data_IF_790064767958
#
_entry.id   IF_790064767958
#
_cell.length_a   1.000
_cell.length_b   1.000
_cell.length_c   1.000
_cell.angle_alpha   90.00
_cell.angle_beta   90.00
_cell.angle_gamma   90.00
#
_symmetry.space_group_name_H-M   'P 1'
#
loop_
_entity.id
_entity.type
_entity.pdbx_description
1 polymer ?
#
# COMPACT_ATOMS: atom_id res chain seq x y z
N UNK A 1 11.13 -18.79 56.75
CA UNK A 1 12.56 -18.95 56.39
C UNK A 1 13.26 -18.74 55.03
N UNK A 2 13.76 -18.23 54.78
CA UNK A 2 15.11 -16.78 55.14
C UNK A 2 15.04 -15.88 53.90
N UNK A 3 14.65 -14.54 54.27
CA UNK A 3 15.39 -13.59 53.84
C UNK A 3 16.99 -13.60 54.59
N UNK A 4 17.83 -13.25 54.54
CA UNK A 4 18.21 -11.41 54.46
C UNK A 4 18.85 -11.21 53.35
N UNK A 5 18.97 -9.92 52.64
CA UNK A 5 19.11 -8.90 53.47
C UNK A 5 21.06 -8.54 53.36
N UNK A 6 21.77 -7.41 52.28
CA UNK A 6 21.63 -6.19 52.50
C UNK A 6 22.82 -5.20 51.21
N UNK A 7 22.26 -4.20 50.60
CA UNK A 7 23.39 -2.82 50.45
C UNK A 7 24.45 -2.32 51.41
N UNK A 8 24.92 -1.23 51.27
CA UNK A 8 25.56 0.18 50.25
C UNK A 8 26.83 0.02 50.60
N UNK A 9 27.71 1.19 49.66
CA UNK A 9 28.22 1.98 50.11
C UNK A 9 28.59 3.61 48.74
N UNK A 10 28.35 4.22 49.49
CA UNK A 10 28.61 5.40 49.07
C UNK A 10 30.08 5.99 48.91
N UNK A 11 30.52 6.86 48.21
CA UNK A 11 32.12 7.13 48.54
C UNK A 11 31.94 8.82 47.92
N UNK A 12 32.54 9.84 48.25
CA UNK A 12 32.63 11.38 47.64
C UNK A 12 34.14 11.71 47.70
N UNK A 13 34.40 12.54 47.04
CA UNK A 13 35.42 13.96 47.67
C UNK A 13 37.00 13.20 46.76
N UNK A 14 36.95 14.32 45.64
CA UNK A 14 38.59 15.40 45.72
C UNK A 14 38.45 16.02 44.52
N UNK A 15 38.44 17.27 44.21
CA UNK A 15 38.88 18.34 44.07
C UNK A 15 40.34 18.26 43.27
N UNK A 16 40.34 19.40 42.42
CA UNK A 16 41.60 19.71 41.92
C UNK A 16 41.64 20.09 40.35
N UNK A 17 41.12 21.35 40.09
CA UNK A 17 41.31 22.61 40.30
C UNK A 17 42.99 23.25 39.10
N UNK A 18 42.53 24.05 38.12
CA UNK A 18 43.31 25.14 37.54
C UNK A 18 42.99 25.68 36.20
N UNK A 19 41.83 26.80 36.63
CA UNK A 19 41.70 28.26 36.29
C UNK A 19 43.51 28.54 35.45
N UNK A 20 43.50 28.92 34.43
CA UNK A 20 44.57 30.07 33.62
C UNK A 20 43.58 30.92 32.86
N UNK A 21 43.28 31.95 33.00
CA UNK A 21 42.71 32.77 31.68
C UNK A 21 43.74 33.21 31.06
N UNK A 22 43.72 33.86 29.71
CA UNK A 22 44.46 35.10 29.04
C UNK A 22 43.74 35.48 28.06
N UNK A 23 43.08 36.37 28.54
CA UNK A 23 42.31 37.47 27.53
C UNK A 23 43.35 37.71 26.45
N UNK A 24 42.80 38.27 24.80
CA UNK A 24 42.88 39.66 24.01
C UNK A 24 41.80 39.54 23.46
N UNK A 25 41.23 40.99 23.24
CA UNK A 25 40.42 41.38 22.13
C UNK A 25 41.33 42.10 21.26
N UNK A 26 40.82 41.54 20.07
CA UNK A 26 40.91 43.06 18.91
C UNK A 26 39.54 42.98 18.08
N UNK A 27 38.99 43.91 18.13
CA UNK A 27 37.91 44.45 16.98
C UNK A 27 37.58 44.11 16.01
N UNK A 28 36.43 44.02 15.55
CA UNK A 28 35.36 44.74 14.27
C UNK A 28 36.03 44.98 12.96
N UNK A 29 34.91 44.29 12.27
CA UNK A 29 34.94 45.30 10.91
C UNK A 29 33.50 44.39 10.39
N UNK A 30 32.52 45.18 10.35
CA UNK A 30 31.23 45.28 9.54
C UNK A 30 31.96 45.67 8.02
N UNK A 31 31.45 44.98 7.09
CA UNK A 31 31.15 45.71 5.85
C UNK A 31 30.45 44.44 5.23
N UNK A 32 29.20 45.17 4.76
CA UNK A 32 28.14 45.02 4.11
C UNK A 32 28.56 44.86 2.25
N UNK A 33 27.83 43.44 2.25
CA UNK A 33 27.78 43.13 0.47
C UNK A 33 25.93 42.72 0.41
N UNK A 34 24.96 43.87 0.26
CA UNK A 34 24.07 43.20 -0.13
C UNK A 34 23.90 42.64 -1.15
N UNK A 35 23.94 41.24 -1.43
CA UNK A 35 23.66 40.77 -2.90
C UNK A 35 22.02 40.26 -2.72
N UNK A 36 21.15 41.14 -3.25
CA UNK A 36 19.65 40.96 -3.33
C UNK A 36 19.18 39.90 -4.58
N UNK A 37 19.79 38.88 -4.04
CA UNK A 37 19.25 37.54 -4.82
C UNK A 37 17.12 37.53 -3.96
N UNK A 38 16.38 38.33 -4.92
CA UNK A 38 14.69 37.87 -4.60
C UNK A 38 14.91 36.45 -4.81
N UNK A 39 15.31 35.59 -4.00
CA UNK A 39 14.44 34.17 -3.55
C UNK A 39 13.21 34.42 -3.86
N UNK A 40 12.11 34.06 -4.96
CA UNK A 40 10.88 33.46 -5.46
C UNK A 40 10.52 32.79 -4.20
N UNK A 41 9.70 33.59 -3.26
CA UNK A 41 9.11 32.98 -1.59
C UNK A 41 8.59 31.48 -2.43
N UNK A 42 9.48 30.26 -2.07
CA UNK A 42 8.87 28.95 -2.67
C UNK A 42 7.18 29.01 -2.46
N UNK A 43 6.71 28.39 -3.69
CA UNK A 43 5.13 28.84 -3.62
C UNK A 43 4.00 27.88 -2.94
N UNK A 44 4.33 27.85 -1.76
CA UNK A 44 3.93 27.18 -0.83
C UNK A 44 2.84 26.57 -1.61
N UNK A 45 2.63 25.16 -1.82
CA UNK A 45 1.67 24.36 -2.87
C UNK A 45 -0.18 25.08 -1.87
N UNK A 46 -0.84 25.30 -3.18
CA UNK A 46 -2.37 25.89 -2.79
C UNK A 46 -2.94 24.54 -2.26
N UNK A 47 -4.19 24.28 -1.96
CA UNK A 47 -4.96 23.36 -1.17
C UNK A 47 -5.38 22.22 -2.63
N UNK A 48 -5.27 22.95 -3.54
CA UNK A 48 -6.03 22.54 -4.97
C UNK A 48 -4.58 21.69 -5.58
N UNK A 49 -3.70 22.15 -6.17
CA UNK A 49 -2.47 21.58 -6.06
C UNK A 49 -1.96 20.30 -5.25
N UNK A 50 -2.03 20.61 -3.57
CA UNK A 50 -1.86 19.55 -3.04
C UNK A 50 -2.53 18.13 -3.34
N UNK A 51 -4.40 18.57 -3.61
CA UNK A 51 -5.49 17.19 -3.64
C UNK A 51 -5.16 17.10 -4.97
N UNK A 52 -4.48 17.30 -6.15
CA UNK A 52 -4.32 16.92 -7.59
C UNK A 52 -3.40 15.95 -7.47
N UNK A 53 -2.08 16.20 -6.61
CA UNK A 53 -1.14 15.48 -6.47
C UNK A 53 -1.75 13.66 -5.87
N UNK A 54 -2.46 13.59 -5.62
CA UNK A 54 -3.29 12.27 -5.34
C UNK A 54 -4.44 11.99 -6.21
N UNK A 55 -4.91 13.20 -7.24
CA UNK A 55 -5.68 12.72 -7.80
C UNK A 55 -5.57 11.74 -9.09
N UNK A 56 -6.02 10.97 -9.19
CA UNK A 56 -5.53 10.06 -10.77
C UNK A 56 -6.03 10.46 -11.92
N UNK A 57 -5.66 11.01 -13.06
CA UNK A 57 -6.37 10.78 -14.52
C UNK A 57 -7.57 10.29 -15.17
N UNK A 58 -8.48 11.09 -15.11
CA UNK A 58 -9.98 10.04 -15.99
C UNK A 58 -9.18 9.40 -16.81
N UNK A 59 -9.61 8.09 -17.10
CA UNK A 59 -9.19 7.20 -18.52
C UNK A 59 -10.28 7.73 -19.27
N UNK A 60 -10.29 8.98 -20.50
CA UNK A 60 -10.51 8.30 -21.36
C UNK A 60 -9.34 7.65 -22.43
N UNK A 61 -9.20 6.51 -22.79
CA UNK A 61 -8.85 5.90 -23.10
C UNK A 61 -7.42 6.17 -23.68
N UNK A 62 -6.27 6.23 -23.79
CA UNK A 62 -4.66 6.00 -24.38
C UNK A 62 -5.16 4.68 -25.17
N UNK A 63 -5.88 4.57 -26.02
CA UNK A 63 -5.36 3.76 -26.83
C UNK A 63 -4.19 3.43 -27.15
N UNK A 64 -4.17 2.36 -26.74
CA UNK A 64 -2.52 1.95 -27.24
C UNK A 64 -2.64 1.76 -28.71
N UNK A 65 -1.94 2.71 -29.78
CA UNK A 65 -1.41 2.63 -31.26
C UNK A 65 -0.86 1.55 -31.02
N UNK A 66 -1.35 -0.02 -31.06
CA UNK A 66 -0.41 -0.99 -31.58
C UNK A 66 -1.13 -0.43 -33.00
N UNK A 67 0.38 0.28 -33.87
CA UNK A 67 1.19 0.09 -35.12
C UNK A 67 1.03 -1.38 -35.55
N UNK A 68 0.14 -1.99 -35.81
CA UNK A 68 0.15 -2.79 -36.94
C UNK A 68 1.07 -2.63 -38.14
N UNK A 69 2.13 -2.90 -38.14
CA UNK A 69 2.76 -2.73 -39.24
C UNK A 69 2.90 -3.91 -39.72
N UNK A 70 1.82 -4.21 -41.07
CA UNK A 70 2.11 -5.27 -41.96
C UNK A 70 2.57 -5.20 -43.21
N UNK A 71 3.42 -6.11 -43.47
CA UNK A 71 4.80 -6.17 -44.77
C UNK A 71 6.09 -6.02 -44.50
N UNK A 72 6.42 -7.12 -45.01
CA UNK A 72 6.75 -8.21 -45.81
C UNK A 72 8.21 -9.23 -45.54
N UNK A 73 8.00 -10.30 -46.44
CA UNK A 73 9.41 -11.47 -46.26
C UNK A 73 10.68 -10.35 -46.54
N UNK A 74 11.79 -10.73 -45.84
CA UNK A 74 12.81 -11.39 -46.73
C UNK A 74 13.98 -12.04 -45.32
N UNK A 75 14.57 -12.56 -45.47
CA UNK A 75 15.90 -13.32 -45.08
C UNK A 75 17.12 -12.87 -43.99
N UNK A 76 17.47 -13.90 -43.09
CA UNK A 76 18.75 -14.34 -42.63
C UNK A 76 19.71 -12.75 -42.61
N UNK A 77 19.96 -13.03 -40.97
CA UNK A 77 21.31 -13.00 -40.67
C UNK A 77 21.81 -12.10 -39.07
N UNK A 78 22.42 -12.63 -38.70
CA UNK A 78 22.72 -11.43 -37.33
C UNK A 78 22.16 -12.07 -35.98
N UNK A 79 22.34 -13.34 -35.21
CA UNK A 79 22.71 -13.45 -33.84
C UNK A 79 23.68 -12.42 -33.78
N UNK A 80 23.77 -11.66 -33.16
CA UNK A 80 24.64 -10.99 -31.73
C UNK A 80 23.61 -9.72 -31.41
N UNK A 81 22.87 -8.91 -31.15
CA UNK A 81 22.30 -8.10 -30.90
C UNK A 81 21.27 -8.24 -29.91
N UNK A 82 20.50 -9.09 -29.71
CA UNK A 82 19.28 -9.54 -28.46
C UNK A 82 19.89 -9.88 -27.28
N UNK A 83 21.01 -9.60 -27.01
CA UNK A 83 21.69 -9.68 -25.42
C UNK A 83 21.67 -7.92 -24.95
N UNK A 84 22.44 -7.21 -25.72
CA UNK A 84 22.38 -5.70 -25.37
C UNK A 84 20.91 -4.84 -25.31
N UNK A 85 19.89 -5.38 -26.07
CA UNK A 85 18.82 -4.63 -26.39
C UNK A 85 17.57 -4.94 -24.95
N UNK A 86 17.99 -6.15 -23.84
CA UNK A 86 17.05 -6.55 -23.05
C UNK A 86 17.59 -5.68 -22.08
N UNK A 87 18.90 -5.37 -21.62
CA UNK A 87 19.75 -4.85 -20.77
C UNK A 87 19.32 -3.36 -20.98
N UNK A 88 19.48 -3.02 -21.71
CA UNK A 88 19.35 -1.26 -22.50
C UNK A 88 17.83 -0.98 -21.83
N UNK A 89 16.96 -1.76 -21.94
CA UNK A 89 15.26 -1.77 -21.94
C UNK A 89 14.85 -1.98 -20.34
N UNK A 90 15.51 -2.89 -19.70
CA UNK A 90 15.79 -3.13 -18.56
C UNK A 90 16.04 -1.67 -17.55
N UNK A 91 16.94 -1.15 -18.05
CA UNK A 91 18.14 -0.35 -17.59
C UNK A 91 16.98 1.27 -17.35
N UNK A 92 16.11 1.12 -18.77
CA UNK A 92 15.18 2.23 -19.12
C UNK A 92 13.63 2.00 -17.72
N UNK A 93 13.66 0.63 -17.57
CA UNK A 93 12.53 0.68 -16.60
C UNK A 93 12.96 0.44 -14.87
N UNK A 94 14.16 0.17 -14.75
CA UNK A 94 14.70 0.51 -13.97
C UNK A 94 14.95 2.16 -12.97
N UNK A 95 15.14 3.21 -14.10
CA UNK A 95 14.74 4.30 -13.95
C UNK A 95 13.68 4.96 -13.75
N UNK A 96 12.88 4.47 -14.61
CA UNK A 96 11.49 4.78 -14.72
C UNK A 96 10.66 4.09 -13.26
N UNK A 97 11.28 3.30 -12.70
CA UNK A 97 10.70 2.69 -11.20
C UNK A 97 11.29 3.61 -10.27
N UNK A 98 12.52 4.17 -10.20
CA UNK A 98 13.20 4.93 -9.01
C UNK A 98 12.18 5.76 -9.24
N UNK A 99 12.08 6.88 -10.44
CA UNK A 99 11.17 7.70 -10.61
C UNK A 99 9.99 7.98 -10.38
N UNK A 100 9.22 7.15 -10.78
CA UNK A 100 7.99 6.86 -9.81
C UNK A 100 7.90 6.43 -8.61
N UNK A 101 8.68 6.29 -7.39
CA UNK A 101 9.15 6.35 -6.08
C UNK A 101 9.30 7.43 -5.73
N UNK A 102 10.34 8.15 -6.62
CA UNK A 102 11.05 9.76 -6.11
C UNK A 102 9.24 10.35 -5.90
N UNK A 103 8.81 10.56 -6.66
CA UNK A 103 7.44 11.01 -7.27
C UNK A 103 6.48 10.70 -6.16
N UNK A 104 6.44 9.20 -5.60
CA UNK A 104 5.55 9.09 -4.13
C UNK A 104 5.68 9.82 -3.00
N UNK A 105 7.24 9.72 -2.97
CA UNK A 105 8.16 10.47 -1.67
C UNK A 105 7.91 11.62 -1.72
N UNK A 106 7.53 12.02 -2.66
CA UNK A 106 8.05 13.68 -2.92
C UNK A 106 6.81 14.19 -2.35
N UNK A 107 5.63 13.66 -3.18
CA UNK A 107 4.26 13.90 -2.86
C UNK A 107 3.66 13.74 -1.51
N UNK A 108 3.90 12.47 -1.07
CA UNK A 108 3.70 13.11 0.65
C UNK A 108 4.77 13.72 1.62
N UNK A 109 5.69 14.07 1.02
CA UNK A 109 7.03 15.10 1.81
C UNK A 109 5.89 16.44 1.85
N UNK A 110 5.42 16.57 0.39
CA UNK A 110 4.79 18.10 -0.12
C UNK A 110 3.44 18.21 0.78
N UNK A 111 3.00 17.02 1.13
CA UNK A 111 1.66 17.15 2.21
C UNK A 111 1.79 17.62 3.11
N UNK A 112 2.67 17.24 3.67
CA UNK A 112 2.92 17.02 5.15
C UNK A 112 3.85 18.05 5.42
N UNK A 113 4.51 18.84 4.56
CA UNK A 113 5.50 19.87 4.74
C UNK A 113 4.58 21.54 4.22
N UNK A 114 3.43 21.04 3.58
CA UNK A 114 2.28 22.30 3.63
C UNK A 114 1.40 22.23 5.43
N UNK A 115 1.28 24.00 5.14
CA UNK A 115 0.56 24.72 6.61
C UNK A 115 -0.35 23.56 6.88
N UNK A 116 -1.04 23.70 7.92
CA UNK A 116 -2.65 22.60 8.21
C UNK A 116 -3.53 23.47 7.86
N UNK A 117 -3.43 24.94 7.53
CA UNK A 117 -4.65 25.40 7.08
C UNK A 117 -4.82 25.02 5.54
N UNK A 118 -3.73 24.76 4.68
CA UNK A 118 -3.55 24.75 3.38
C UNK A 118 -3.62 22.65 2.94
N UNK A 119 -3.52 22.50 4.31
CA UNK A 119 -4.28 20.56 4.13
C UNK A 119 -5.33 20.38 3.73
N UNK A 120 -5.80 19.46 2.37
CA UNK A 120 -7.16 19.31 2.52
C UNK A 120 -7.48 18.28 3.50
N UNK A 121 -8.95 18.69 3.70
CA UNK A 121 -9.35 18.03 4.97
C UNK A 121 -9.95 17.18 4.26
N UNK A 122 -10.16 15.50 4.65
CA UNK A 122 -11.51 14.45 4.05
C UNK A 122 -10.76 14.57 2.61
N UNK A 123 -8.92 14.04 2.49
CA UNK A 123 -8.69 13.56 1.34
C UNK A 123 -8.66 12.50 0.90
N UNK A 124 -8.80 11.32 1.77
CA UNK A 124 -9.49 9.76 1.54
C UNK A 124 -10.94 9.59 1.08
N UNK A 125 -11.58 10.77 2.00
CA UNK A 125 -12.84 10.63 1.61
C UNK A 125 -13.25 11.30 -0.05
N UNK A 126 -12.32 11.96 -0.23
CA UNK A 126 -12.73 12.94 -1.44
C UNK A 126 -12.27 12.24 -2.87
N UNK A 127 -11.01 11.14 -2.89
CA UNK A 127 -10.50 10.25 -3.39
C UNK A 127 -11.04 8.94 -3.71
N UNK A 128 -12.21 8.93 -2.80
CA UNK A 128 -13.38 7.38 -2.87
C UNK A 128 -13.03 6.70 -3.74
N UNK A 129 -13.70 7.45 -5.06
CA UNK A 129 -14.02 7.23 -6.35
C UNK A 129 -12.48 6.50 -7.18
N UNK A 130 -11.82 6.66 -6.86
CA UNK A 130 -10.47 6.17 -7.61
C UNK A 130 -10.27 4.84 -7.11
N UNK A 131 -10.82 4.46 -6.05
CA UNK A 131 -9.90 3.19 -5.61
C UNK A 131 -10.58 2.04 -6.19
N UNK A 132 -9.85 1.11 -6.52
CA UNK A 132 -10.32 -0.59 -6.89
C UNK A 132 -10.95 -0.87 -5.34
N UNK A 133 -10.75 -0.93 -4.41
CA UNK A 133 -11.71 -1.04 -3.26
C UNK A 133 -13.16 -0.59 -3.76
N UNK A 134 -13.59 0.78 -3.52
CA UNK A 134 -14.79 1.15 -3.91
C UNK A 134 -15.55 0.92 -4.96
N UNK A 135 -14.61 0.59 -5.90
CA UNK A 135 -15.51 -0.35 -7.11
C UNK A 135 -15.94 -1.84 -6.76
N UNK A 136 -14.92 -2.51 -6.79
CA UNK A 136 -14.97 -3.75 -6.00
C UNK A 136 -16.15 -3.99 -5.37
N UNK A 137 -16.81 -2.90 -4.31
CA UNK A 137 -17.52 -3.37 -2.87
C UNK A 137 -19.02 -2.30 -4.14
N UNK A 138 -18.76 -1.65 -5.18
CA UNK A 138 -20.72 -1.15 -5.69
C UNK A 138 -21.20 -2.82 -6.63
N UNK A 139 -19.81 -3.20 -6.85
CA UNK A 139 -20.07 -4.60 -8.16
C UNK A 139 -20.48 -5.55 -6.68
N UNK A 140 -20.03 -5.93 -5.43
CA UNK A 140 -20.39 -7.05 -5.09
C UNK A 140 -21.90 -6.46 -4.31
N UNK A 141 -21.93 -4.73 -4.19
CA UNK A 141 -23.50 -4.49 -3.34
C UNK A 141 -24.42 -4.99 -4.90
N UNK A 142 -24.33 -4.24 -5.74
CA UNK A 142 -25.15 -5.12 -7.29
C UNK A 142 -25.57 -6.31 -7.20
N UNK A 143 -24.42 -7.41 -7.01
CA UNK A 143 -24.48 -8.55 -7.01
C UNK A 143 -25.26 -9.24 -5.81
N UNK A 144 -25.86 -8.60 -4.51
CA UNK A 144 -26.19 -8.89 -3.58
C UNK A 144 -27.76 -8.31 -3.25
N UNK A 145 -28.58 -9.39 -4.06
CA UNK A 145 -30.02 -9.33 -4.27
C UNK A 145 -30.69 -10.07 -2.87
N UNK A 146 -30.08 -11.13 -2.61
CA UNK A 146 -30.85 -11.20 -1.91
C UNK A 146 -30.18 -10.93 0.07
N UNK A 147 -29.63 -9.64 -0.16
CA UNK A 147 -29.42 -9.62 1.30
C UNK A 147 -28.28 -10.36 2.53
N UNK A 148 -27.90 -11.27 1.45
CA UNK A 148 -26.86 -12.03 2.27
C UNK A 148 -25.53 -11.59 2.94
N UNK A 149 -24.89 -10.12 2.39
CA UNK A 149 -24.11 -9.34 3.35
C UNK A 149 -23.85 -8.24 4.03
N UNK A 150 -23.38 -8.30 4.92
CA UNK A 150 -23.42 -7.32 5.71
C UNK A 150 -22.91 -5.58 5.25
N UNK A 151 -24.13 -5.44 4.57
CA UNK A 151 -23.89 -4.15 3.02
C UNK A 151 -23.90 -2.74 4.20
N UNK A 152 -24.40 -2.90 5.61
CA UNK A 152 -24.81 -1.98 5.99
C UNK A 152 -23.73 -1.71 7.49
N UNK A 153 -22.93 -2.40 7.33
CA UNK A 153 -21.35 -2.40 8.47
C UNK A 153 -20.26 -1.74 6.98
N UNK A 154 -20.55 -2.15 5.92
CA UNK A 154 -19.45 -1.78 4.91
C UNK A 154 -19.65 -0.47 4.22
N UNK A 155 -21.13 0.08 4.00
CA UNK A 155 -21.55 1.31 3.78
C UNK A 155 -21.02 2.20 5.06
N UNK A 156 -21.11 1.75 6.13
CA UNK A 156 -20.52 3.07 7.14
C UNK A 156 -19.07 3.33 7.48
N UNK A 157 -18.74 2.44 7.19
CA UNK A 157 -16.91 2.42 6.69
C UNK A 157 -16.55 3.26 5.51
N UNK A 158 -17.48 3.28 4.22
CA UNK A 158 -17.68 4.07 3.50
C UNK A 158 -18.08 5.09 3.14
N UNK A 159 -18.72 5.51 4.67
CA UNK A 159 -19.54 6.76 4.90
C UNK A 159 -18.25 7.67 5.78
N UNK A 160 -17.55 6.79 6.50
CA UNK A 160 -16.69 7.35 7.64
C UNK A 160 -15.30 7.18 7.03
N UNK A 161 -15.24 7.31 5.64
CA UNK A 161 -13.40 6.76 5.40
C UNK A 161 -12.54 7.89 5.75
N UNK A 162 -12.83 9.11 6.17
CA UNK A 162 -12.38 10.30 6.79
C UNK A 162 -11.34 9.80 7.96
N UNK A 163 -11.88 9.24 8.42
CA UNK A 163 -11.28 8.57 9.94
C UNK A 163 -10.04 7.86 9.55
N UNK A 164 -10.06 7.34 8.39
CA UNK A 164 -8.36 7.09 7.66
C UNK A 164 -7.72 7.65 7.40
N UNK A 165 -7.60 9.31 7.59
CA UNK A 165 -6.61 10.36 7.75
C UNK A 165 -6.53 10.83 8.61
N UNK A 166 -7.34 11.00 9.56
CA UNK A 166 -7.34 10.71 11.07
C UNK A 166 -6.05 10.61 11.84
N UNK A 167 -6.17 8.93 11.79
CA UNK A 167 -5.41 7.67 12.00
C UNK A 167 -3.87 7.74 11.53
N UNK A 168 -3.63 8.01 10.04
CA UNK A 168 -2.64 8.13 9.11
C UNK A 168 -1.95 9.35 9.98
N UNK A 169 -2.58 10.60 9.89
CA UNK A 169 -1.87 11.68 10.56
C UNK A 169 -1.58 11.85 11.79
N UNK A 170 -2.28 10.68 13.22
CA UNK A 170 -2.04 10.13 14.51
C UNK A 170 -0.89 9.34 14.45
N UNK A 171 -0.72 8.32 13.19
CA UNK A 171 0.23 7.47 13.61
C UNK A 171 1.95 8.50 13.10
N UNK A 172 1.72 9.13 11.64
CA UNK A 172 3.10 10.14 10.86
C UNK A 172 3.64 10.68 12.49
N UNK A 173 2.53 11.39 13.10
CA UNK A 173 3.23 12.59 13.78
C UNK A 173 4.20 11.27 15.02
N UNK A 174 3.96 10.52 15.30
CA UNK A 174 4.36 9.38 16.65
C UNK A 174 5.33 8.53 15.78
N UNK A 175 5.69 8.57 14.04
CA UNK A 175 7.00 7.61 13.41
C UNK A 175 8.17 7.98 14.36
N UNK A 176 8.83 6.75 14.11
CA UNK A 176 10.07 7.27 14.78
C UNK A 176 10.61 7.39 13.02
N UNK A 177 11.74 8.91 13.66
CA UNK A 177 13.48 9.19 12.33
C UNK A 177 14.12 7.68 12.20
N UNK A 178 13.67 6.87 11.12
CA UNK A 178 14.34 5.65 10.86
C UNK A 178 14.89 5.40 9.34
N UNK A 179 15.81 4.76 9.30
CA UNK A 179 15.98 5.00 7.63
C UNK A 179 14.94 3.71 7.18
N UNK A 180 14.72 4.33 5.61
CA UNK A 180 13.98 3.04 4.55
C UNK A 180 14.65 2.08 5.11
N UNK A 181 13.86 0.46 5.57
CA UNK A 181 14.05 -0.40 5.77
C UNK A 181 13.25 -1.58 4.44
N UNK A 182 14.05 -2.62 4.02
CA UNK A 182 14.04 -3.16 2.76
C UNK A 182 12.97 -4.65 3.19
N UNK A 183 12.05 -5.17 2.74
CA UNK A 183 11.51 -6.12 3.18
C UNK A 183 10.65 -6.74 1.81
N UNK A 184 10.77 -8.15 2.21
CA UNK A 184 10.07 -9.00 0.66
C UNK A 184 8.85 -9.28 1.77
N UNK A 185 7.59 -9.52 0.66
CA UNK A 185 6.03 -9.74 1.50
C UNK A 185 6.11 -10.94 0.57
N UNK A 186 5.69 -11.94 0.57
CA UNK A 186 5.50 -13.18 -0.55
C UNK A 186 4.20 -13.85 0.29
N UNK A 187 3.06 -14.37 -0.72
CA UNK A 187 1.47 -14.73 -0.76
C UNK A 187 1.93 -16.31 -1.28
N UNK A 188 1.31 -17.51 -0.44
CA UNK A 188 0.85 -18.58 -1.31
C UNK A 188 0.73 -18.62 -2.92
N UNK A 189 -0.68 -17.99 -2.81
CA UNK A 189 -0.94 -17.77 -4.12
C UNK A 189 -0.45 -16.75 -5.29
N UNK A 190 0.33 -16.22 -4.95
CA UNK A 190 1.49 -15.71 -5.59
C UNK A 190 0.42 -13.85 -6.45
N UNK A 191 -0.40 -14.08 -5.59
CA UNK A 191 -1.65 -12.61 -5.51
C UNK A 191 -0.77 -11.55 -4.61
N UNK A 192 -0.78 -10.43 -5.27
CA UNK A 192 -0.76 -8.76 -4.32
C UNK A 192 -2.16 -8.31 -3.45
N UNK A 193 -2.25 -9.70 -2.44
CA UNK A 193 -3.86 -8.65 -1.28
C UNK A 193 -4.00 -7.54 -0.94
N UNK A 194 -2.63 -6.39 -1.06
CA UNK A 194 -2.51 -5.25 -0.66
C UNK A 194 -3.30 -4.17 -2.06
N UNK A 195 -2.80 -4.97 -3.32
CA UNK A 195 -3.82 -4.39 -4.19
C UNK A 195 -2.57 -2.79 -4.38
N UNK A 196 -1.26 -3.26 -3.96
CA UNK A 196 0.06 -1.87 -3.98
C UNK A 196 -0.01 -1.97 -5.52
N UNK A 197 0.34 -0.95 -6.29
CA UNK A 197 1.11 -0.34 -7.59
C UNK A 197 2.32 -1.37 -7.43
N UNK A 198 2.37 -1.98 -8.51
CA UNK A 198 3.37 -3.17 -8.83
C UNK A 198 4.61 -2.35 -10.38
N UNK A 199 5.61 -2.65 -10.11
CA UNK A 199 6.01 -2.52 -11.61
C UNK A 199 6.68 -3.45 -12.40
N UNK A 200 6.11 -4.46 -11.98
CA UNK A 200 6.38 -5.75 -12.61
C UNK A 200 5.51 -6.63 -13.02
N UNK A 201 5.15 -7.83 -14.05
CA UNK A 201 3.99 -8.55 -14.17
C UNK A 201 3.79 -9.96 -13.25
N UNK A 202 3.16 -9.19 -11.85
CA UNK A 202 2.32 -10.93 -10.97
C UNK A 202 1.55 -11.04 -12.26
N UNK A 203 1.35 -12.35 -11.34
CA UNK A 203 0.74 -13.72 -11.96
C UNK A 203 -1.21 -13.39 -11.56
N UNK A 204 -1.32 -12.96 -12.76
CA UNK A 204 -2.71 -12.44 -12.81
C UNK A 204 -2.93 -11.21 -12.22
N UNK A 205 -2.81 -10.50 -12.24
CA UNK A 205 -3.26 -8.70 -12.04
C UNK A 205 -3.20 -7.82 -13.19
N UNK A 206 -4.60 -7.04 -13.30
CA UNK A 206 -4.39 -5.74 -13.90
C UNK A 206 -3.36 -5.09 -13.34
N UNK A 207 -2.95 -4.07 -13.94
CA UNK A 207 -1.99 -3.20 -13.51
C UNK A 207 -2.52 -2.17 -12.65
N UNK A 208 -2.26 -1.92 -11.53
CA UNK A 208 -2.46 -1.50 -10.77
C UNK A 208 -1.68 -0.24 -10.64
N UNK A 209 -2.63 1.28 -10.63
CA UNK A 209 -2.17 2.23 -10.52
C UNK A 209 -1.74 2.46 -9.14
N UNK A 210 -0.17 3.84 -9.12
CA UNK A 210 0.16 4.29 -7.57
C UNK A 210 -1.57 5.02 -7.39
N UNK A 211 -1.99 5.21 -6.12
CA UNK A 211 -3.47 5.58 -5.26
C UNK A 211 -4.32 5.34 -6.01
N UNK A 212 -4.20 3.81 -6.87
CA UNK A 212 -5.47 3.48 -7.25
C UNK A 212 -6.20 2.41 -6.61
N UNK A 213 -5.54 2.27 -4.93
CA UNK A 213 -6.12 1.61 -3.98
C UNK A 213 -5.87 2.45 -2.83
N UNK A 214 -6.58 1.93 -1.79
CA UNK A 214 -6.62 2.74 -0.26
C UNK A 214 -5.45 2.47 0.01
N UNK A 215 -4.99 0.95 0.47
CA UNK A 215 -3.36 0.44 0.36
C UNK A 215 -2.84 1.06 -0.12
N UNK A 216 -2.45 1.30 -1.56
CA UNK A 216 -1.85 2.28 -2.07
C UNK A 216 -1.57 3.82 -1.23
N UNK A 217 -2.81 4.52 -1.18
CA UNK A 217 -2.81 5.80 -0.90
C UNK A 217 -2.41 5.64 1.13
N UNK A 218 -2.74 4.51 1.61
CA UNK A 218 -1.65 4.33 3.30
C UNK A 218 -0.59 4.10 3.44
N UNK A 219 -0.06 3.06 2.86
CA UNK A 219 1.72 2.12 2.35
C UNK A 219 2.36 4.17 1.92
N UNK A 220 1.48 4.69 0.97
CA UNK A 220 2.61 6.02 0.27
C UNK A 220 2.49 6.97 1.56
N UNK A 221 1.66 7.34 2.28
CA UNK A 221 1.87 8.11 3.73
C UNK A 221 2.58 7.81 4.83
N UNK A 222 3.08 6.05 4.50
CA UNK A 222 4.20 5.75 5.30
C UNK A 222 5.47 5.30 4.73
N UNK A 223 5.71 6.25 3.26
CA UNK A 223 6.81 6.33 2.54
C UNK A 223 7.33 4.75 2.10
N UNK A 224 6.10 3.90 2.07
CA UNK A 224 6.17 2.58 1.62
C UNK A 224 6.36 2.38 0.06
N UNK A 225 7.07 1.95 -0.47
CA UNK A 225 7.48 1.75 -2.47
C UNK A 225 7.73 0.00 -2.52
N UNK A 226 7.01 0.03 -3.45
CA UNK A 226 6.73 -1.07 -3.84
C UNK A 226 7.85 -1.71 -5.16
N UNK A 227 8.75 -2.64 -5.57
CA UNK A 227 9.12 -2.95 -6.12
C UNK A 227 8.74 -4.51 -6.54
N UNK A 228 7.74 -4.77 -7.21
CA UNK A 228 7.79 -6.60 -7.49
C UNK A 228 8.00 -6.70 -8.51
N UNK A 229 8.94 -7.81 -8.80
CA UNK A 229 9.60 -8.83 -9.95
C UNK A 229 8.74 -9.66 -10.05
N UNK A 230 8.49 -11.02 -8.96
CA UNK A 230 7.69 -12.59 -9.13
C UNK A 230 7.01 -11.97 -7.54
N UNK A 231 7.59 -10.91 -6.74
CA UNK A 231 7.52 -11.20 -5.55
C UNK A 231 7.27 -9.24 -4.64
N UNK A 232 6.63 -9.40 -3.71
CA UNK A 232 6.30 -8.54 -3.21
C UNK A 232 7.43 -7.73 -2.64
N UNK A 233 8.36 -7.16 -2.79
CA UNK A 233 9.48 -6.10 -2.48
C UNK A 233 8.97 -4.97 -1.63
N UNK A 234 9.41 -4.38 -0.69
CA UNK A 234 8.44 -3.41 -0.11
C UNK A 234 9.95 -2.62 0.28
N UNK A 235 9.91 -1.52 0.43
CA UNK A 235 11.32 -0.18 0.39
C UNK A 235 10.31 0.84 1.55
N UNK A 236 10.40 1.15 2.91
CA UNK A 236 9.98 1.84 3.53
C UNK A 236 9.70 2.36 5.10
N UNK A 237 9.16 2.99 5.80
CA UNK A 237 9.29 2.64 7.18
C UNK A 237 8.25 1.56 7.68
N UNK A 238 9.37 0.89 8.39
CA UNK A 238 9.17 -0.16 9.53
C UNK A 238 6.91 -0.11 10.10
N UNK A 239 6.30 1.04 9.84
CA UNK A 239 4.94 0.98 10.07
C UNK A 239 4.14 0.22 8.95
N UNK A 240 4.88 0.70 7.97
CA UNK A 240 4.80 -0.31 7.15
C UNK A 240 4.13 -1.52 6.57
N UNK A 241 5.84 -1.80 7.36
CA UNK A 241 6.10 -3.03 7.88
C UNK A 241 4.90 -4.04 8.39
N UNK A 242 4.74 -3.04 9.69
CA UNK A 242 3.38 -3.81 10.22
C UNK A 242 2.22 -4.10 10.14
N UNK A 243 1.88 -2.56 9.25
CA UNK A 243 0.57 -2.85 8.79
C UNK A 243 0.37 -4.06 7.76
N UNK A 244 1.32 -4.02 7.31
CA UNK A 244 1.39 -5.22 5.88
C UNK A 244 0.73 -6.45 6.28
N UNK A 245 2.05 -7.04 7.85
CA UNK A 245 1.63 -8.35 8.41
C UNK A 245 -0.07 -8.18 9.30
N UNK A 246 -0.38 -6.87 9.50
CA UNK A 246 -1.84 -7.22 10.74
C UNK A 246 -3.00 -6.90 9.18
N UNK A 247 -2.59 -6.28 8.13
CA UNK A 247 -3.79 -6.56 7.30
C UNK A 247 -3.74 -8.11 7.03
N UNK A 248 -2.29 -8.64 6.39
CA UNK A 248 -2.42 -10.35 5.90
C UNK A 248 -2.98 -11.01 7.16
N UNK A 249 -3.14 -10.83 8.55
CA UNK A 249 -3.38 -11.55 9.47
C UNK A 249 -4.81 -11.24 9.63
N UNK A 250 -5.27 -9.99 9.27
CA UNK A 250 -6.87 -10.00 9.68
C UNK A 250 -7.42 -10.53 8.54
N UNK A 251 -7.09 -10.95 7.38
CA UNK A 251 -7.43 -11.55 6.05
C UNK A 251 -7.24 -13.10 5.80
N UNK A 252 -6.97 -13.77 7.31
CA UNK A 252 -6.16 -14.93 7.20
C UNK A 252 -5.48 -15.46 6.32
N UNK A 253 -4.62 -14.62 5.12
CA UNK A 253 -4.21 -14.67 4.04
C UNK A 253 -2.65 -15.59 4.29
N UNK A 254 -1.99 -16.64 4.22
CA UNK A 254 -0.75 -17.41 4.43
C UNK A 254 0.15 -16.68 3.81
N UNK A 255 0.81 -16.20 4.31
CA UNK A 255 2.12 -14.70 4.34
C UNK A 255 3.60 -15.16 4.57
N UNK A 256 4.54 -14.99 3.96
CA UNK A 256 6.11 -15.07 4.52
C UNK A 256 6.56 -13.63 4.49
N UNK A 257 7.45 -13.40 5.25
CA UNK A 257 7.93 -11.75 5.20
C UNK A 257 9.50 -12.35 5.77
N UNK A 258 10.54 -11.58 4.90
CA UNK A 258 11.69 -11.92 4.50
C UNK A 258 12.09 -10.70 4.64
N UNK A 259 13.55 -10.31 5.05
CA UNK A 259 14.39 -9.33 4.76
C UNK A 259 14.81 -8.92 3.61
N UNK A 260 15.30 -7.83 2.72
CA UNK A 260 15.56 -7.56 1.76
C UNK A 260 16.92 -7.16 1.68
N UNK A 261 17.34 -8.05 0.54
CA UNK A 261 19.42 -7.44 0.31
C UNK A 261 19.48 -6.45 0.05
N UNK A 262 20.67 -5.74 0.24
CA UNK A 262 21.15 -4.59 0.53
C UNK A 262 21.69 -4.09 -1.28
N UNK A 263 21.26 -5.19 -2.28
CA UNK A 263 21.13 -4.61 -3.54
C UNK A 263 20.51 -4.95 -4.69
N UNK A 264 19.17 -5.50 -4.09
CA UNK A 264 18.24 -5.97 -4.59
C UNK A 264 17.37 -4.91 -5.96
N UNK A 265 17.70 -3.44 -5.15
CA UNK A 265 17.13 -2.61 -5.75
C UNK A 265 18.49 -1.03 -6.09
N UNK A 266 18.85 -1.04 -7.41
CA UNK A 266 20.03 0.30 -7.57
C UNK A 266 19.43 1.43 -7.19
N UNK A 267 20.47 2.16 -7.07
CA UNK A 267 20.44 3.87 -6.67
C UNK A 267 19.23 3.83 -5.93
N UNK A 268 18.90 3.39 -4.73
CA UNK A 268 18.25 3.47 -3.81
C UNK A 268 19.06 3.52 -2.33
N UNK A 269 18.64 4.45 -1.48
CA UNK A 269 19.33 4.35 0.18
C UNK A 269 18.34 3.35 0.94
N UNK A 270 18.86 2.14 1.35
CA UNK A 270 18.06 1.69 2.36
C UNK A 270 18.51 0.02 2.85
N UNK A 271 18.10 0.32 4.51
CA UNK A 271 19.17 -0.30 5.59
C UNK A 271 18.07 -2.05 5.30
N UNK A 272 18.84 -2.97 4.82
CA UNK A 272 18.86 -4.23 4.46
C UNK A 272 19.17 -4.95 5.87
N UNK A 273 18.11 -5.20 6.52
CA UNK A 273 17.95 -5.67 7.66
C UNK A 273 17.52 -6.85 8.35
N UNK A 274 18.02 -7.51 8.55
CA UNK A 274 17.72 -8.97 9.32
C UNK A 274 16.54 -8.87 10.06
N UNK A 275 16.47 -10.30 10.08
CA UNK A 275 14.93 -10.91 10.97
C UNK A 275 14.93 -9.71 12.39
N UNK A 276 16.20 -10.34 13.07
CA UNK A 276 16.19 -9.94 14.65
C UNK A 276 16.50 -8.46 15.10
N UNK A 277 17.08 -7.68 13.93
CA UNK A 277 16.95 -5.97 13.95
C UNK A 277 15.69 -5.55 13.64
N UNK A 278 14.51 -5.95 12.60
CA UNK A 278 13.33 -5.88 12.52
C UNK A 278 12.31 -6.01 13.59
N UNK A 279 12.80 -7.51 14.10
CA UNK A 279 12.16 -7.18 15.32
C UNK A 279 12.27 -6.22 16.40
N UNK A 280 13.75 -6.03 16.65
CA UNK A 280 14.04 -4.78 17.64
C UNK A 280 13.43 -3.37 17.34
N UNK A 281 12.98 -3.09 16.26
CA UNK A 281 12.25 -1.99 15.66
C UNK A 281 11.25 -2.24 16.31
N UNK A 282 10.59 -3.05 15.83
CA UNK A 282 8.72 -3.46 15.97
C UNK A 282 8.75 -3.40 17.31
N UNK A 283 9.76 -3.70 18.25
CA UNK A 283 9.62 -3.99 19.79
C UNK A 283 9.38 -2.27 20.35
N UNK A 284 10.75 -1.86 19.89
CA UNK A 284 10.79 -0.34 20.10
C UNK A 284 9.78 1.10 19.57
N UNK A 285 8.69 0.50 18.95
CA UNK A 285 7.64 1.11 18.71
C UNK A 285 6.84 0.96 19.57
N UNK A 286 6.01 2.22 19.86
CA UNK A 286 5.11 2.40 20.85
C UNK A 286 4.21 1.89 20.94
N UNK A 287 3.02 1.22 21.73
CA UNK A 287 1.83 -0.01 22.32
C UNK A 287 0.65 0.71 21.50
N UNK A 288 0.34 2.57 21.96
CA UNK A 288 -0.10 3.51 21.34
C UNK A 288 -0.25 3.01 19.60
N UNK A 289 0.98 3.42 18.95
CA UNK A 289 1.11 3.44 17.34
C UNK A 289 1.01 2.07 17.07
N UNK A 290 1.48 1.08 17.79
CA UNK A 290 1.03 -0.40 17.19
C UNK A 290 -0.75 -0.68 17.18
N UNK A 291 -1.77 0.38 18.04
CA UNK A 291 -2.52 -0.30 18.11
C UNK A 291 -3.41 0.76 16.82
N UNK A 292 -2.85 1.97 16.73
CA UNK A 292 -3.68 2.87 15.59
C UNK A 292 -3.16 2.04 14.07
N UNK A 293 -2.12 1.60 14.04
CA UNK A 293 -1.25 0.97 12.58
C UNK A 293 -2.87 -0.56 12.41
N UNK A 294 -2.31 -1.12 13.64
CA UNK A 294 -3.77 -2.62 14.10
C UNK A 294 -5.26 -1.67 13.47
N UNK A 295 -5.50 -0.88 13.89
CA UNK A 295 -6.96 -0.12 13.65
C UNK A 295 -6.97 0.15 12.18
N UNK A 296 -5.89 0.79 11.74
CA UNK A 296 -5.65 0.76 10.04
C UNK A 296 -5.86 -0.13 8.99
N UNK A 297 -5.12 -0.82 9.48
CA UNK A 297 -5.09 -2.46 8.75
C UNK A 297 -6.32 -3.63 8.52
N UNK A 298 -7.08 -2.94 9.64
CA UNK A 298 -7.91 -3.67 9.95
C UNK A 298 -9.23 -2.95 9.07
N UNK A 299 -9.47 -1.48 9.09
CA UNK A 299 -10.15 -0.99 8.25
C UNK A 299 -9.87 -1.21 7.00
N UNK A 300 -8.64 -1.08 6.40
CA UNK A 300 -8.08 -1.56 4.81
C UNK A 300 -8.44 -2.63 4.41
N UNK A 301 -7.85 -3.58 5.39
CA UNK A 301 -8.56 -5.40 5.08
C UNK A 301 -10.08 -5.63 5.13
N UNK A 302 -10.73 -4.82 6.00
CA UNK A 302 -12.20 -4.99 5.54
C UNK A 302 -12.58 -4.35 4.18
N UNK A 303 -12.21 -3.01 3.86
CA UNK A 303 -12.79 -2.45 2.57
C UNK A 303 -11.73 -3.41 1.41
N UNK A 304 -10.95 -4.12 1.54
CA UNK A 304 -10.08 -4.68 0.36
C UNK A 304 -10.83 -5.42 -0.86
N UNK A 305 -10.09 -5.38 -2.15
CA UNK A 305 -10.56 -6.48 -2.67
C UNK A 305 -10.67 -7.81 -2.41
N UNK A 306 -9.54 -8.33 -1.83
CA UNK A 306 -9.61 -9.46 -1.65
C UNK A 306 -10.75 -9.63 -0.67
N UNK A 307 -11.25 -8.76 0.56
CA UNK A 307 -12.30 -8.95 0.94
C UNK A 307 -13.80 -9.32 0.40
N UNK A 308 -14.23 -8.11 -0.33
CA UNK A 308 -15.18 -8.45 -1.34
C UNK A 308 -15.36 -9.52 -2.30
N UNK A 309 -13.68 -10.29 -3.05
CA UNK A 309 -13.85 -11.50 -3.78
C UNK A 309 -14.34 -12.77 -2.70
N UNK A 310 -13.90 -12.31 -1.33
CA UNK A 310 -14.41 -13.53 -0.85
C UNK A 310 -15.50 -13.35 -0.24
N UNK A 311 -16.41 -12.10 -0.15
CA UNK A 311 -17.98 -11.98 -0.14
C UNK A 311 -18.56 -12.59 -1.25
N UNK A 312 -17.98 -12.17 -2.35
CA UNK A 312 -18.75 -12.35 -3.84
C UNK A 312 -18.67 -13.88 -3.65
N UNK A 313 -17.67 -14.59 -3.69
CA UNK A 313 -17.02 -16.35 -3.73
C UNK A 313 -18.39 -17.03 -2.58
N UNK A 314 -18.30 -16.52 -1.55
CA UNK A 314 -19.80 -16.92 -0.68
C UNK A 314 -21.27 -16.95 -0.69
N UNK A 315 -21.40 -15.62 -1.82
CA UNK A 315 -22.41 -15.73 -2.79
C UNK A 315 -22.98 -16.79 -3.75
N UNK A 316 -21.90 -16.80 -4.33
CA UNK A 316 -21.89 -17.83 -5.22
C UNK A 316 -21.53 -19.49 -4.77
N UNK A 317 -21.26 -19.67 -3.71
CA UNK A 317 -21.51 -20.95 -3.07
C UNK A 317 -22.75 -20.49 -2.51
N UNK A 318 -23.61 -19.78 -1.82
CA UNK A 318 -24.86 -19.80 -1.18
C UNK A 318 -25.94 -20.07 -2.57
N UNK A 319 -25.85 -19.45 -3.88
CA UNK A 319 -26.10 -19.69 -4.70
C UNK A 319 -26.64 -21.02 -5.62
N UNK A 320 -25.28 -22.15 -5.48
CA UNK A 320 -24.97 -22.88 -5.94
C UNK A 320 -25.96 -24.25 -4.77
N UNK A 321 -25.78 -23.85 -3.48
CA UNK A 321 -25.93 -24.55 -2.05
C UNK A 321 -27.80 -24.27 -2.38
N UNK A 322 -28.50 -23.54 -2.72
CA UNK A 322 -29.81 -23.33 -2.23
C UNK A 322 -30.34 -24.18 -3.71
N UNK A 323 -29.67 -24.61 -3.97
CA UNK A 323 -30.34 -25.74 -5.35
C UNK A 323 -30.70 -27.06 -4.52
N UNK A 324 -31.74 -27.81 -4.12
CA UNK A 324 -31.91 -28.94 -3.53
C UNK A 324 -32.06 -29.78 -4.66
N UNK A 325 -30.71 -30.36 -4.63
CA UNK A 325 -30.52 -31.32 -5.78
C UNK A 325 -31.26 -32.73 -5.54
N UNK A 326 -31.59 -33.16 -3.92
CA UNK A 326 -32.10 -34.11 -3.82
C UNK A 326 -33.80 -34.42 -4.07
N UNK A 327 -34.36 -32.64 -3.69
CA UNK A 327 -35.61 -32.56 -4.37
C UNK A 327 -35.98 -32.81 -5.63
N UNK A 328 -35.13 -31.77 -6.19
CA UNK A 328 -34.85 -32.35 -7.93
C UNK A 328 -35.34 -33.47 -8.28
N UNK A 329 -33.84 -34.51 -7.88
CA UNK A 329 -34.10 -35.62 -7.92
C UNK A 329 -35.30 -36.56 -7.94
N UNK A 330 -35.97 -36.35 -6.65
CA UNK A 330 -37.02 -36.68 -6.65
C UNK A 330 -38.31 -36.43 -7.44
N UNK A 331 -38.55 -34.94 -7.89
CA UNK A 331 -39.46 -35.13 -8.38
C UNK A 331 -39.15 -35.58 -9.82
N UNK A 332 -37.78 -35.62 -10.57
CA UNK A 332 -37.43 -36.16 -11.52
C UNK A 332 -37.65 -37.75 -12.09
N UNK A 333 -37.39 -38.01 -10.69
CA UNK A 333 -37.67 -40.15 -10.61
C UNK A 333 -39.16 -39.81 -10.56
N UNK A 334 -40.24 -39.21 -9.99
CA UNK A 334 -41.78 -39.17 -10.14
C UNK A 334 -42.11 -39.09 -11.54
N UNK A 335 -41.51 -37.73 -12.17
CA UNK A 335 -41.69 -37.50 -13.57
C UNK A 335 -41.46 -38.72 -14.28
N UNK A 336 -40.64 -39.22 -14.06
CA UNK A 336 -39.70 -40.82 -15.14
C UNK A 336 -40.95 -41.63 -14.45
N UNK A 337 -40.82 -42.08 -13.69
CA UNK A 337 -42.05 -42.88 -13.25
C UNK A 337 -43.51 -43.26 -13.98
N UNK A 338 -43.87 -41.87 -13.75
CA UNK A 338 -44.90 -41.21 -14.41
C UNK A 338 -45.04 -41.31 -16.11
N UNK A 339 -44.19 -42.16 -16.75
CA UNK A 339 -44.21 -41.27 -18.03
C UNK A 339 -44.07 -40.11 -18.76
N UNK A 340 -43.80 -39.21 -18.01
CA UNK A 340 -43.86 -37.95 -18.19
C UNK A 340 -42.83 -37.15 -17.98
N UNK A 341 -42.14 -36.90 -19.64
CA UNK A 341 -41.08 -36.18 -19.79
C UNK A 341 -41.08 -34.98 -20.27
N UNK A 342 -40.99 -33.85 -19.42
CA UNK A 342 -41.53 -32.39 -19.66
C UNK A 342 -41.48 -32.11 -20.82
N UNK A 343 -42.69 -31.51 -21.58
CA UNK A 343 -42.36 -31.09 -23.17
C UNK A 343 -41.50 -30.09 -22.96
N UNK A 344 -40.73 -29.79 -23.82
CA UNK A 344 -39.68 -28.74 -23.62
C UNK A 344 -40.70 -27.16 -24.43
N UNK A 345 -41.33 -26.75 -23.69
CA UNK A 345 -42.22 -25.50 -23.97
C UNK A 345 -41.82 -24.98 -22.62
N UNK A 346 -40.55 -24.47 -22.52
CA UNK A 346 -39.56 -23.00 -21.39
C UNK A 346 -40.76 -22.15 -22.28
N UNK A 347 -41.64 -21.40 -21.84
CA UNK A 347 -42.60 -20.32 -22.28
C UNK A 347 -43.07 -19.72 -21.07
N UNK A 348 -42.72 -19.60 -20.16
CA UNK A 348 -43.67 -18.70 -18.90
C UNK A 348 -42.17 -17.94 -18.65
N UNK A 349 -42.63 -16.41 -17.96
CA UNK A 349 -41.45 -15.48 -18.23
C UNK A 349 -41.39 -15.92 -16.13
N UNK A 350 -39.95 -15.27 -15.99
CA UNK A 350 -39.49 -15.15 -14.72
C UNK A 350 -39.90 -13.57 -14.61
N UNK A 351 -40.71 -13.88 -13.08
CA UNK A 351 -40.79 -12.55 -12.48
C UNK A 351 -39.92 -12.33 -11.13
#
# INVERSE_FOLDING_TARGET
MTEPTAKPRAGANSQQGSAVSAKKQSDMNLSNVKHGRKDKAGATPDKAMLLALFTLPDIEEVGVKETVVKGAADELSNTHSAVQQSAASEMNIAEQRVALYCTQHERTRLLYMASAATRPTYLVQTLKSQFAEHQQYLLAQQLDKRGLMDIDGLERLWQQLHVVDDIIADIVRHMPAQQPAGWQLTTQDGRNPLCFATVGKLKNSKPIRDQGSLNSYVLGHFGVSSFTYDRGYYIGHVVGYLFSCYFCAHLSISYGVTALGSQVIADYDYASLETPYMVRLLQGLDGYCKKRIYQLAVICARLSVFASDKRIERMLIAEVNDFDKKLQQQHLDVLLLQGLMPDSSDSTPLF
#
